data_IF_676690514114
#
_entry.id   IF_676690514114
#
_cell.length_a   1.000
_cell.length_b   1.000
_cell.length_c   1.000
_cell.angle_alpha   90.00
_cell.angle_beta   90.00
_cell.angle_gamma   90.00
#
_symmetry.space_group_name_H-M   'P 1'
#
loop_
_entity.id
_entity.type
_entity.pdbx_description
1 polymer ?
#
# COMPACT_ATOMS: atom_id res chain seq x y z
N UNK A 1 -6.61 3.57 -21.20
CA UNK A 1 -6.10 5.15 -20.68
C UNK A 1 -4.92 4.35 -20.03
N UNK A 2 -4.15 5.22 -20.56
CA UNK A 2 -2.81 5.74 -18.97
C UNK A 2 -3.22 6.00 -18.06
N UNK A 3 -2.57 5.46 -16.73
CA UNK A 3 -2.94 6.10 -15.63
C UNK A 3 -2.26 7.10 -14.55
N UNK A 4 -0.98 7.41 -15.79
CA UNK A 4 -0.01 8.79 -15.81
C UNK A 4 0.27 9.78 -16.85
N UNK A 5 -0.16 10.60 -16.44
CA UNK A 5 0.51 12.24 -17.27
C UNK A 5 1.46 12.02 -18.47
N UNK A 6 1.16 13.21 -19.17
CA UNK A 6 2.67 13.52 -20.11
C UNK A 6 3.81 13.51 -19.20
N UNK A 7 3.63 14.18 -18.38
CA UNK A 7 4.52 14.76 -17.20
C UNK A 7 5.14 13.44 -16.07
N UNK A 8 4.19 12.62 -16.48
CA UNK A 8 4.62 11.17 -15.03
C UNK A 8 3.31 11.04 -13.89
N UNK A 9 3.09 12.33 -13.93
CA UNK A 9 2.39 12.17 -12.81
C UNK A 9 1.05 11.55 -12.94
N UNK A 10 0.18 10.82 -11.70
CA UNK A 10 -1.01 10.29 -12.23
C UNK A 10 -2.26 11.05 -12.35
N UNK A 11 -3.06 10.22 -12.86
CA UNK A 11 -4.60 11.35 -13.27
C UNK A 11 -5.59 10.63 -12.02
N UNK A 12 -6.24 12.09 -12.05
CA UNK A 12 -7.27 11.86 -11.11
C UNK A 12 -8.37 10.94 -11.55
N UNK A 13 -9.02 10.13 -10.48
CA UNK A 13 -10.18 8.86 -11.24
C UNK A 13 -8.89 7.67 -11.73
N UNK A 14 -7.74 8.13 -11.97
CA UNK A 14 -7.39 6.25 -12.47
C UNK A 14 -6.61 5.53 -11.53
N UNK A 15 -6.57 5.79 -10.50
CA UNK A 15 -5.91 5.35 -9.33
C UNK A 15 -6.81 4.80 -7.95
N UNK A 16 -6.26 4.26 -7.43
CA UNK A 16 -7.13 3.53 -6.44
C UNK A 16 -7.18 4.49 -5.15
N UNK A 17 -8.59 4.70 -4.57
CA UNK A 17 -9.04 5.41 -3.40
C UNK A 17 -7.92 5.84 -2.36
N UNK A 18 -7.13 4.89 -1.50
CA UNK A 18 -6.12 4.43 -0.80
C UNK A 18 -5.47 5.46 -1.27
N UNK A 19 -4.52 5.55 -2.37
CA UNK A 19 -3.63 6.49 -3.60
C UNK A 19 -4.11 7.70 -3.39
N UNK A 20 -5.51 8.25 -3.69
CA UNK A 20 -5.75 9.43 -3.89
C UNK A 20 -5.58 9.84 -2.52
N UNK A 21 -5.73 9.64 -1.40
CA UNK A 21 -5.85 10.19 0.12
C UNK A 21 -4.10 10.00 -0.17
N UNK A 22 -2.97 9.63 -0.27
CA UNK A 22 -1.62 9.89 -0.41
C UNK A 22 -1.08 10.69 -0.95
N UNK A 23 0.14 10.87 -0.37
CA UNK A 23 1.08 11.83 -1.33
C UNK A 23 1.52 11.63 -2.71
N UNK A 24 2.25 12.79 -3.41
CA UNK A 24 2.09 12.74 -4.91
C UNK A 24 3.24 11.41 -5.38
N UNK A 25 4.33 11.55 -4.59
CA UNK A 25 5.09 10.23 -4.73
C UNK A 25 4.52 8.57 -4.99
N UNK A 26 3.84 8.38 -3.94
CA UNK A 26 3.05 6.99 -4.44
C UNK A 26 1.69 7.19 -5.32
N UNK A 27 1.16 8.12 -5.54
CA UNK A 27 0.26 8.15 -6.52
C UNK A 27 1.04 8.46 -8.20
N UNK A 28 2.61 8.62 -8.13
CA UNK A 28 3.28 8.40 -9.23
C UNK A 28 3.68 7.41 -9.82
N UNK A 29 4.29 6.92 -8.58
CA UNK A 29 5.00 5.57 -8.23
C UNK A 29 3.54 4.02 -8.58
N UNK A 30 2.60 4.37 -8.57
CA UNK A 30 1.35 3.41 -9.14
C UNK A 30 1.28 3.85 -10.33
N UNK A 31 1.04 4.68 -10.59
CA UNK A 31 0.54 5.11 -12.36
C UNK A 31 1.53 4.68 -13.18
N UNK A 32 3.09 5.07 -13.07
CA UNK A 32 4.05 4.56 -14.06
C UNK A 32 4.38 3.71 -13.86
N UNK A 33 4.63 2.63 -12.52
CA UNK A 33 4.69 1.09 -12.71
C UNK A 33 3.80 0.79 -13.43
N UNK A 34 2.62 0.72 -13.19
CA UNK A 34 1.06 0.29 -14.30
C UNK A 34 1.19 0.32 -15.50
N UNK A 35 1.44 1.66 -15.85
CA UNK A 35 1.65 1.96 -17.06
C UNK A 35 2.54 0.84 -17.80
N UNK A 36 3.95 0.82 -17.04
CA UNK A 36 5.12 0.32 -17.93
C UNK A 36 5.07 -1.18 -17.93
N UNK A 37 4.27 -1.75 -16.51
CA UNK A 37 3.39 -3.07 -16.57
C UNK A 37 2.72 -3.95 -17.80
N UNK A 38 2.00 -2.77 -18.36
CA UNK A 38 0.82 -2.87 -19.06
C UNK A 38 1.30 -3.29 -20.11
N UNK A 39 2.69 -1.90 -20.45
CA UNK A 39 3.82 -2.94 -22.09
C UNK A 39 4.60 -3.69 -21.85
N UNK A 40 4.98 -4.38 -20.56
CA UNK A 40 5.60 -5.40 -20.37
C UNK A 40 4.73 -7.11 -20.68
N UNK A 41 3.51 -6.78 -20.19
CA UNK A 41 2.97 -8.04 -19.43
C UNK A 41 1.57 -8.10 -20.60
N UNK A 42 1.40 -7.68 -22.11
CA UNK A 42 0.54 -7.33 -22.69
C UNK A 42 -0.94 -6.96 -22.23
N UNK A 43 -0.86 -5.52 -21.72
CA UNK A 43 -2.36 -5.28 -21.17
C UNK A 43 -2.98 -5.98 -20.29
N UNK A 44 -2.23 -6.76 -19.71
CA UNK A 44 -2.67 -8.02 -18.51
C UNK A 44 -2.86 -6.98 -17.96
N UNK A 45 -4.17 -6.24 -17.03
CA UNK A 45 -4.83 -5.74 -15.75
C UNK A 45 -4.26 -5.79 -14.64
N UNK A 46 -4.15 -7.23 -14.32
CA UNK A 46 -3.97 -7.95 -12.90
C UNK A 46 -2.38 -7.95 -12.38
N UNK A 47 -2.19 -8.48 -13.83
CA UNK A 47 0.01 -8.34 -13.79
C UNK A 47 0.56 -6.87 -13.19
N UNK A 48 -0.45 -6.12 -13.88
CA UNK A 48 0.00 -4.71 -13.96
C UNK A 48 0.36 -4.21 -12.28
N UNK A 49 -1.52 -4.18 -12.00
CA UNK A 49 -1.34 -3.54 -10.89
C UNK A 49 -1.21 -4.53 -9.26
N UNK A 50 -0.25 -5.63 -9.47
CA UNK A 50 0.34 -6.31 -8.67
C UNK A 50 1.27 -5.82 -8.59
N UNK A 51 2.32 -5.43 -9.63
CA UNK A 51 3.38 -5.09 -10.47
C UNK A 51 3.53 -3.80 -9.61
N UNK A 52 2.29 -2.52 -9.74
CA UNK A 52 2.58 -1.32 -9.33
C UNK A 52 2.45 -1.31 -7.77
N UNK A 53 1.21 -2.20 -7.38
CA UNK A 53 1.49 -2.21 -5.71
C UNK A 53 2.92 -2.88 -5.04
N UNK A 54 3.30 -3.77 -5.61
CA UNK A 54 4.76 -3.87 -5.23
C UNK A 54 5.77 -3.03 -5.13
N UNK A 55 5.73 -1.95 -5.94
CA UNK A 55 6.83 -0.78 -6.36
C UNK A 55 5.98 0.24 -4.73
N UNK A 56 5.03 0.56 -4.84
CA UNK A 56 4.67 1.24 -4.06
C UNK A 56 5.19 0.18 -2.44
N UNK A 57 4.99 -0.58 -2.33
CA UNK A 57 5.28 -1.00 -1.32
C UNK A 57 6.71 -1.05 -0.83
N UNK A 58 7.27 -0.86 -1.51
CA UNK A 58 9.06 -0.64 -1.37
C UNK A 58 9.39 0.81 -0.64
N UNK A 59 8.46 1.89 -0.81
CA UNK A 59 8.63 3.16 -0.75
C UNK A 59 7.92 3.69 0.57
N UNK A 60 6.66 3.05 0.92
CA UNK A 60 5.51 3.14 1.43
C UNK A 60 4.83 2.18 2.19
N UNK A 61 4.11 2.44 3.42
CA UNK A 61 3.47 1.68 4.09
C UNK A 61 1.78 2.62 4.45
N UNK A 62 1.30 1.36 4.04
CA UNK A 62 -0.68 1.79 4.53
C UNK A 62 -0.63 1.78 5.96
N UNK A 63 -1.56 3.04 6.41
CA UNK A 63 -1.68 3.54 7.62
C UNK A 63 -2.94 3.85 7.67
N UNK A 64 -4.49 2.95 8.00
CA UNK A 64 -5.24 3.34 7.88
C UNK A 64 -5.85 3.14 6.49
N UNK A 65 -6.60 4.75 6.04
CA UNK A 65 -6.99 4.73 4.52
C UNK A 65 -6.33 5.19 3.63
N UNK A 66 -5.05 5.72 3.73
CA UNK A 66 -4.07 5.82 3.07
C UNK A 66 -2.64 5.70 3.29
N UNK A 67 -1.41 5.59 2.16
CA UNK A 67 -0.21 5.57 2.45
C UNK A 67 0.49 6.33 2.85
N UNK A 68 1.76 6.19 3.51
CA UNK A 68 2.80 7.08 4.05
C UNK A 68 4.20 6.45 3.59
N UNK A 69 4.87 7.54 3.91
CA UNK A 69 6.69 7.09 3.11
C UNK A 69 6.68 6.18 4.79
N UNK A 70 8.06 5.14 4.14
CA UNK A 70 8.65 4.96 5.37
C UNK A 70 9.28 5.27 5.88
N UNK A 71 9.50 5.04 7.25
CA UNK A 71 10.83 5.64 8.04
C UNK A 71 12.16 5.54 7.45
N UNK A 72 12.01 4.22 7.03
CA UNK A 72 13.57 3.91 7.02
C UNK A 72 13.49 2.80 5.80
N UNK A 73 14.35 3.42 4.79
CA UNK A 73 14.65 3.39 3.31
C UNK A 73 15.32 1.13 3.42
N UNK A 74 15.83 1.00 5.14
CA UNK A 74 16.37 0.19 5.07
C UNK A 74 15.37 -0.98 5.42
N UNK A 75 14.81 -0.68 5.85
CA UNK A 75 13.74 -2.03 6.01
C UNK A 75 13.16 -3.58 4.99
N UNK A 76 13.46 -2.25 3.36
CA UNK A 76 12.88 -3.26 1.79
C UNK A 76 11.61 -3.64 1.90
N UNK A 77 11.18 -4.86 1.41
CA UNK A 77 10.18 -5.16 0.94
C UNK A 77 8.69 -4.84 1.90
N UNK A 78 7.85 -4.67 2.06
CA UNK A 78 7.08 -4.75 3.34
C UNK A 78 6.76 -6.12 3.89
N UNK A 79 6.65 -7.17 2.78
CA UNK A 79 6.16 -8.66 3.34
C UNK A 79 6.69 -9.36 1.92
N UNK A 80 6.77 -10.93 2.20
CA UNK A 80 7.29 -11.63 1.27
C UNK A 80 6.62 -11.59 0.19
N UNK A 81 5.46 -11.36 -0.24
CA UNK A 81 4.99 -11.01 -1.61
C UNK A 81 5.73 -10.03 -2.38
N UNK A 82 5.71 -8.82 -1.55
CA UNK A 82 6.72 -7.40 -2.25
C UNK A 82 7.84 -8.01 -2.56
N UNK A 83 8.71 -9.09 -1.68
CA UNK A 83 9.77 -8.96 -1.82
C UNK A 83 10.08 -9.59 -2.92
N UNK A 84 9.31 -10.92 -3.06
CA UNK A 84 9.38 -11.83 -4.39
C UNK A 84 8.93 -10.57 -5.87
N UNK A 85 8.26 -9.61 -5.89
CA UNK A 85 7.70 -8.53 -6.70
C UNK A 85 6.82 -9.26 -7.99
N UNK A 86 6.70 -8.31 -8.85
CA UNK A 86 6.25 -8.74 -9.85
C UNK A 86 5.01 -9.54 -10.22
N UNK A 87 4.13 -10.06 -11.14
CA UNK A 87 2.96 -10.95 -11.01
C UNK A 87 2.28 -11.80 -11.11
N UNK A 88 3.65 -12.68 -10.21
CA UNK A 88 3.57 -13.74 -9.73
C UNK A 88 3.84 -14.30 -8.52
N UNK A 89 3.89 -13.23 -7.74
CA UNK A 89 3.97 -12.86 -6.46
C UNK A 89 3.00 -13.53 -5.45
N UNK A 90 3.91 -15.13 -5.00
CA UNK A 90 2.78 -15.72 -4.09
C UNK A 90 3.08 -15.35 -2.30
N UNK A 91 3.53 -14.60 -1.92
CA UNK A 91 4.57 -15.04 -0.17
C UNK A 91 3.19 -14.32 0.40
N UNK A 92 3.26 -14.15 1.71
CA UNK A 92 2.30 -13.80 2.89
C UNK A 92 1.98 -11.70 2.24
N UNK A 93 0.79 -11.42 2.23
CA UNK A 93 0.97 -10.13 2.32
C UNK A 93 0.08 -9.54 3.67
N UNK A 94 0.51 -8.36 4.29
CA UNK A 94 -0.33 -7.87 4.89
C UNK A 94 -1.27 -6.67 4.68
N UNK A 95 -1.61 -6.48 3.40
CA UNK A 95 -2.02 -5.64 2.46
C UNK A 95 -1.50 -3.96 2.53
N UNK A 96 -0.21 -3.98 2.91
CA UNK A 96 0.55 -3.18 2.28
C UNK A 96 0.76 -2.35 3.59
N UNK A 97 1.02 -3.19 4.89
CA UNK A 97 1.28 -2.99 6.47
C UNK A 97 2.66 -3.36 5.65
N UNK A 98 3.82 -2.43 6.69
CA UNK A 98 4.92 -2.94 6.44
C UNK A 98 5.56 -3.95 7.58
N UNK A 99 5.20 -5.47 7.19
CA UNK A 99 5.48 -6.34 8.32
C UNK A 99 6.79 -6.38 8.50
N UNK A 100 8.04 -5.81 7.74
CA UNK A 100 9.47 -5.76 7.97
C UNK A 100 9.96 -4.79 8.70
N UNK A 101 8.74 -3.80 9.47
CA UNK A 101 9.22 -2.57 10.18
C UNK A 101 9.96 -3.16 11.79
N UNK A 102 10.41 -2.56 12.55
CA UNK A 102 10.41 -2.97 13.88
C UNK A 102 9.11 -2.74 14.48
N UNK A 103 9.18 -3.69 15.63
CA UNK A 103 8.00 -3.86 16.41
C UNK A 103 7.37 -2.22 17.16
N UNK A 104 8.48 -1.37 17.23
CA UNK A 104 8.38 -0.41 17.97
C UNK A 104 7.43 0.58 17.06
N UNK A 105 7.95 0.62 16.04
CA UNK A 105 7.39 1.36 14.59
C UNK A 105 5.83 0.95 14.12
N UNK A 106 5.82 -0.40 14.64
CA UNK A 106 4.21 -1.11 14.13
C UNK A 106 3.61 -0.61 15.34
N UNK A 107 4.13 -0.57 16.47
CA UNK A 107 3.49 -0.31 18.26
C UNK A 107 2.89 1.25 17.58
N UNK A 108 3.68 1.99 17.54
CA UNK A 108 3.27 3.52 16.61
C UNK A 108 2.39 3.63 15.72
N UNK A 109 2.24 2.98 15.04
CA UNK A 109 1.27 2.65 13.81
C UNK A 109 -0.37 2.11 14.69
N UNK A 110 0.04 1.25 15.72
CA UNK A 110 -1.12 0.26 15.75
C UNK A 110 -1.83 1.61 17.05
N UNK A 111 -0.72 2.64 17.97
CA UNK A 111 -1.10 3.46 18.54
C UNK A 111 -2.55 4.41 17.86
N UNK A 112 -1.46 4.94 16.86
CA UNK A 112 -2.51 6.01 15.73
C UNK A 112 -3.78 5.58 15.54
N UNK A 113 -3.92 4.48 15.55
CA UNK A 113 -5.03 3.70 14.97
C UNK A 113 -6.28 2.96 16.07
N UNK A 114 -5.65 3.31 17.13
CA UNK A 114 -6.39 2.82 18.25
C UNK A 114 -7.10 1.81 18.76
N UNK A 115 -5.76 0.70 18.49
CA UNK A 115 -6.20 -0.50 18.30
C UNK A 115 -5.90 -0.80 20.14
N UNK A 116 -6.96 -1.53 20.38
CA UNK A 116 -6.81 -2.46 21.94
C UNK A 116 -6.05 -3.34 22.04
N UNK A 117 -5.20 -3.64 23.27
CA UNK A 117 -4.50 -4.77 23.59
C UNK A 117 -3.07 -4.64 22.52
N UNK A 118 -3.05 -3.60 21.85
CA UNK A 118 -1.23 -3.53 21.26
C UNK A 118 -0.69 -3.96 22.43
N UNK A 119 -0.01 -3.59 23.33
CA UNK A 119 0.94 -3.75 24.51
C UNK A 119 1.04 -4.85 24.36
N UNK A 120 0.08 -6.04 24.53
CA UNK A 120 0.28 -7.63 24.30
C UNK A 120 0.59 -8.54 23.57
N UNK A 121 0.68 -7.30 22.27
CA UNK A 121 0.89 -8.07 20.75
C UNK A 121 2.28 -8.55 20.19
N UNK A 122 2.41 -9.80 19.80
CA UNK A 122 4.09 -9.61 19.17
C UNK A 122 4.03 -8.95 17.91
N UNK A 123 5.03 -8.96 17.14
CA UNK A 123 5.22 -8.02 15.82
C UNK A 123 4.56 -8.64 15.01
N UNK A 124 3.75 -10.04 14.52
CA UNK A 124 3.31 -10.54 13.64
C UNK A 124 1.83 -10.03 13.56
N UNK A 125 0.95 -9.85 14.84
CA UNK A 125 -0.31 -9.71 15.83
C UNK A 125 -0.61 -8.53 15.35
N UNK A 126 0.65 -7.45 15.94
CA UNK A 126 0.25 -6.05 15.37
C UNK A 126 0.38 -5.73 14.09
N UNK A 127 1.36 -6.64 12.90
CA UNK A 127 0.66 -5.96 11.39
C UNK A 127 -0.21 -6.79 11.00
N UNK A 128 -1.01 -7.55 11.74
CA UNK A 128 -2.41 -8.52 11.52
C UNK A 128 -3.59 -7.24 11.98
N UNK A 129 -3.44 -6.84 12.91
CA UNK A 129 -3.79 -6.07 13.57
C UNK A 129 -4.18 -4.10 13.00
N UNK A 130 -3.20 -4.40 12.16
CA UNK A 130 -3.16 -3.17 11.91
C UNK A 130 -3.59 -2.74 10.36
N UNK A 131 -3.75 -3.87 9.76
CA UNK A 131 -4.40 -4.57 8.61
C UNK A 131 -5.75 -4.52 8.68
N UNK A 132 -5.89 -4.88 9.45
CA UNK A 132 -7.88 -5.42 9.45
C UNK A 132 -8.08 -3.79 10.45
N UNK A 133 -7.51 -2.82 10.88
CA UNK A 133 -7.48 -1.72 11.07
C UNK A 133 -7.48 -0.45 9.93
N UNK A 134 -7.20 -0.95 9.12
CA UNK A 134 -6.51 -0.21 8.17
C UNK A 134 -7.61 -0.60 6.92
N UNK A 135 -7.82 -1.94 6.84
CA UNK A 135 -9.21 -2.27 5.76
C UNK A 135 -10.65 -1.71 6.59
N UNK A 136 -10.66 -1.77 7.75
CA UNK A 136 -11.94 -0.69 7.68
C UNK A 136 -11.92 0.99 7.75
N UNK A 137 -11.03 1.36 7.95
CA UNK A 137 -11.02 2.41 7.55
C UNK A 137 -10.84 3.06 6.48
N UNK A 138 -10.22 2.09 5.26
CA UNK A 138 -10.23 2.61 4.13
C UNK A 138 -11.97 2.22 3.34
N UNK A 139 -12.53 1.00 3.66
CA UNK A 139 -13.90 1.04 3.74
C UNK A 139 -15.20 1.74 3.83
N UNK A 140 -14.79 2.41 5.27
CA UNK A 140 -15.67 3.50 5.89
C UNK A 140 -15.19 5.13 4.91
N UNK A 141 -14.08 5.51 4.37
CA UNK A 141 -13.78 6.13 3.55
C UNK A 141 -14.78 6.27 2.55
N UNK A 142 -14.74 5.24 2.09
CA UNK A 142 -14.89 4.75 0.50
C UNK A 142 -16.52 5.04 0.42
N UNK A 143 -17.17 4.38 1.50
CA UNK A 143 -18.60 4.23 1.95
C UNK A 143 -19.17 6.36 1.91
N UNK A 144 -18.16 6.70 2.89
CA UNK A 144 -18.31 8.57 2.60
C UNK A 144 -18.60 9.30 1.75
N UNK A 145 -17.29 8.38 0.71
CA UNK A 145 -17.68 9.31 -0.54
C UNK A 145 -18.41 9.14 -2.03
N UNK A 146 -18.89 7.70 -1.57
CA UNK A 146 -20.38 7.12 -1.92
C UNK A 146 -21.64 8.35 -1.45
N UNK A 147 -21.50 8.57 -0.86
CA UNK A 147 -22.74 9.29 -0.08
C UNK A 147 -22.98 11.14 -0.42
N UNK A 148 -21.15 10.85 -0.61
CA UNK A 148 -21.51 13.25 -1.02
C UNK A 148 -22.04 13.00 -2.80
#
# INVERSE_FOLDING_TARGET
MPKADKQGHAKDGEIPSTLERSDQKAQDTFAQTYDSAMETYNEDESRAARTAWAAVKHTHEKVGDHWEPKDSKDWGPSDERAAEGGPNASGKSYGGVDANATKEHLYEIAKKLDIDGRSNMSKDELAEAIQKASDRDTRRANERSKKS
#
